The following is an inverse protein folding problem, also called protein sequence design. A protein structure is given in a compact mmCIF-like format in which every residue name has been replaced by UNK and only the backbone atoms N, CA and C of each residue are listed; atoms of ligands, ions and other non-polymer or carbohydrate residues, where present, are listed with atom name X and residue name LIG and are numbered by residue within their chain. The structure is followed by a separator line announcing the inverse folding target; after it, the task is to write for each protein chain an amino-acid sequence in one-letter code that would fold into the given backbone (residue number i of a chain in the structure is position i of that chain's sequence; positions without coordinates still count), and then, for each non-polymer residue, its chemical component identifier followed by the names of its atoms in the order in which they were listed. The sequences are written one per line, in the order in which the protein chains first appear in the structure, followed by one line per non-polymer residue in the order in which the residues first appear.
data_IF_312931503673
#
_entry.id   IF_312931503673
#
_cell.length_a   1.000
_cell.length_b   1.000
_cell.length_c   1.000
_cell.angle_alpha   90.00
_cell.angle_beta   90.00
_cell.angle_gamma   90.00
#
_symmetry.space_group_name_H-M   'P 1'
#
loop_
_entity.id
_entity.type
_entity.pdbx_description
1 polymer ?
#
# COMPACT_ATOMS: atom_id res chain seq x y z
N UNK A 1 23.93 17.54 18.04
CA UNK A 1 24.03 16.02 18.36
C UNK A 1 24.54 14.94 17.52
N UNK A 2 25.79 14.42 16.94
CA UNK A 2 25.82 13.94 15.67
C UNK A 2 25.28 12.30 15.95
N UNK A 3 25.05 11.88 14.91
CA UNK A 3 24.42 10.30 14.99
C UNK A 3 25.56 9.46 14.76
N UNK A 4 25.72 8.74 15.57
CA UNK A 4 26.93 7.89 15.87
C UNK A 4 26.22 6.56 15.28
N UNK A 5 26.66 5.68 14.06
CA UNK A 5 27.23 4.77 14.47
C UNK A 5 26.27 3.36 14.70
N UNK A 6 25.45 2.87 13.86
CA UNK A 6 25.39 1.18 13.90
C UNK A 6 24.89 0.18 13.26
N UNK A 7 25.87 0.15 11.70
CA UNK A 7 25.54 -0.61 11.09
C UNK A 7 26.59 -1.36 10.22
N UNK A 8 27.03 -2.18 11.28
CA UNK A 8 28.66 -2.70 10.54
C UNK A 8 28.88 -4.34 10.73
N UNK A 9 27.53 -5.19 11.51
CA UNK A 9 27.33 -6.35 11.48
C UNK A 9 26.71 -7.42 10.86
N UNK A 10 25.56 -6.52 9.99
CA UNK A 10 25.37 -7.46 9.21
C UNK A 10 25.26 -7.90 7.63
N UNK A 11 26.51 -7.26 6.98
CA UNK A 11 27.78 -7.65 5.84
C UNK A 11 28.20 -9.08 6.14
N UNK A 12 29.08 -9.05 7.56
CA UNK A 12 29.43 -10.24 7.80
C UNK A 12 28.77 -11.51 7.83
N UNK A 13 27.64 -11.59 9.08
CA UNK A 13 27.12 -12.84 9.08
C UNK A 13 26.25 -13.26 7.92
N UNK A 14 25.81 -12.39 6.74
CA UNK A 14 25.07 -12.34 5.60
C UNK A 14 26.06 -13.41 4.48
N UNK A 15 27.71 -12.73 4.71
CA UNK A 15 28.03 -13.30 4.27
C UNK A 15 28.76 -14.41 4.26
N UNK A 16 28.90 -14.80 5.54
CA UNK A 16 29.13 -16.25 6.29
C UNK A 16 27.78 -17.04 5.99
N UNK A 17 27.04 -16.64 6.15
CA UNK A 17 25.52 -17.40 5.00
C UNK A 17 25.26 -17.92 4.00
N UNK A 18 25.83 -16.87 3.29
CA UNK A 18 25.81 -17.54 2.11
C UNK A 18 27.40 -18.04 1.34
N UNK A 19 28.03 -18.50 2.42
CA UNK A 19 29.08 -19.62 2.29
C UNK A 19 28.91 -21.02 2.72
N UNK A 20 27.96 -21.28 3.50
CA UNK A 20 27.46 -22.49 4.36
C UNK A 20 26.15 -22.56 3.95
N UNK A 21 25.64 -22.15 2.30
CA UNK A 21 24.36 -22.67 1.53
C UNK A 21 24.43 -23.72 1.32
N UNK A 22 23.29 -24.79 1.17
CA UNK A 22 23.22 -25.89 -0.09
C UNK A 22 21.98 -25.56 -0.89
N UNK A 23 22.28 -26.12 -1.87
CA UNK A 23 21.15 -26.35 -2.96
C UNK A 23 19.64 -26.68 -2.53
N UNK A 24 18.59 -26.99 -3.17
CA UNK A 24 17.36 -27.27 -2.55
C UNK A 24 17.19 -28.64 -2.56
N UNK A 25 17.94 -28.94 -3.47
CA UNK A 25 17.98 -31.19 -3.67
C UNK A 25 18.78 -31.40 -1.94
N UNK A 26 19.59 -30.69 -1.73
CA UNK A 26 20.12 -31.69 -0.38
C UNK A 26 19.55 -30.90 0.80
N UNK A 27 18.93 -30.03 1.05
CA UNK A 27 18.34 -29.47 2.06
C UNK A 27 16.86 -29.93 2.06
N UNK A 28 16.13 -30.42 1.25
CA UNK A 28 14.53 -31.40 1.20
C UNK A 28 15.37 -32.77 1.98
N UNK A 29 16.61 -33.31 1.43
CA UNK A 29 17.21 -34.84 2.06
C UNK A 29 17.79 -34.10 3.93
N UNK A 30 18.27 -33.23 4.20
CA UNK A 30 18.67 -33.00 5.65
C UNK A 30 18.12 -32.78 6.18
N UNK A 31 16.21 -31.64 5.97
CA UNK A 31 15.26 -31.45 6.60
C UNK A 31 14.58 -32.95 6.85
N UNK A 32 14.57 -33.96 5.68
CA UNK A 32 13.65 -35.04 5.73
C UNK A 32 12.50 -35.13 5.38
N UNK A 33 12.10 -33.96 4.87
CA UNK A 33 11.04 -33.44 4.33
C UNK A 33 11.04 -33.86 2.39
N UNK A 34 9.31 -33.37 1.97
CA UNK A 34 9.29 -33.92 0.75
C UNK A 34 9.78 -32.97 -0.16
N UNK A 35 10.31 -32.93 -1.74
CA UNK A 35 10.77 -31.89 -2.36
C UNK A 35 9.47 -30.47 -2.25
N UNK A 36 8.16 -30.96 -3.01
CA UNK A 36 6.71 -30.15 -2.78
C UNK A 36 6.48 -29.70 -1.83
N UNK A 37 7.33 -30.03 -0.35
CA UNK A 37 7.18 -29.11 1.44
C UNK A 37 8.41 -28.22 1.29
N UNK A 38 9.61 -28.28 0.63
CA UNK A 38 10.36 -27.68 1.05
C UNK A 38 10.50 -26.20 -0.43
N UNK A 39 9.76 -26.29 -1.28
CA UNK A 39 9.33 -26.04 -2.44
C UNK A 39 8.35 -24.49 -1.94
N UNK A 40 7.32 -25.06 -1.08
CA UNK A 40 6.38 -24.39 -0.45
C UNK A 40 6.52 -23.76 0.89
N UNK A 41 7.64 -24.45 1.41
CA UNK A 41 8.46 -23.54 2.54
C UNK A 41 8.52 -22.27 2.34
N UNK A 42 9.64 -22.34 0.87
CA UNK A 42 10.22 -21.25 0.42
C UNK A 42 9.05 -20.41 -0.11
N UNK A 43 7.67 -20.73 -0.88
CA UNK A 43 7.41 -19.81 -1.44
C UNK A 43 6.08 -19.17 -0.58
N UNK A 44 6.06 -19.70 0.81
CA UNK A 44 5.28 -19.23 2.09
C UNK A 44 6.92 -18.42 2.68
N UNK A 45 7.74 -18.39 2.35
CA UNK A 45 8.62 -17.74 3.19
C UNK A 45 8.72 -17.96 4.44
N UNK A 46 8.54 -19.45 5.05
CA UNK A 46 8.86 -20.88 5.93
C UNK A 46 10.12 -20.78 5.90
N UNK A 47 11.11 -20.66 4.76
CA UNK A 47 12.21 -20.92 4.76
C UNK A 47 13.34 -20.01 3.76
N UNK A 48 14.37 -19.57 4.87
CA UNK A 48 14.95 -17.94 4.03
C UNK A 48 15.73 -18.93 2.99
N UNK A 49 15.82 -18.36 1.77
CA UNK A 49 16.73 -18.11 0.64
C UNK A 49 17.36 -17.23 0.05
N UNK A 50 19.08 -17.20 0.13
CA UNK A 50 19.70 -16.68 -0.29
C UNK A 50 20.09 -17.02 -1.70
N UNK A 51 20.55 -15.79 -2.53
CA UNK A 51 20.51 -15.50 -4.03
C UNK A 51 22.16 -16.44 -3.96
N UNK A 52 22.23 -17.18 -5.06
CA UNK A 52 23.56 -18.46 -5.22
C UNK A 52 24.74 -16.93 -5.56
N UNK A 53 25.84 -17.31 -5.47
CA UNK A 53 27.15 -16.85 -5.03
C UNK A 53 28.26 -16.60 -6.60
N UNK A 54 27.05 -17.61 -7.35
CA UNK A 54 27.85 -17.77 -8.87
C UNK A 54 27.24 -17.82 -9.84
N UNK A 55 27.24 -17.86 -11.04
CA UNK A 55 26.09 -18.32 -12.34
C UNK A 55 25.52 -19.03 -12.33
N UNK A 56 25.21 -20.23 -11.15
CA UNK A 56 24.50 -21.19 -11.01
C UNK A 56 22.66 -20.55 -10.49
N UNK A 57 21.99 -20.98 -11.64
CA UNK A 57 20.30 -20.36 -11.71
C UNK A 57 20.18 -21.61 -10.37
N UNK A 58 19.70 -21.16 -9.33
CA UNK A 58 18.64 -21.85 -8.27
C UNK A 58 19.04 -21.18 -6.94
N UNK A 59 18.06 -21.34 -5.90
CA UNK A 59 17.61 -20.73 -4.93
C UNK A 59 18.39 -21.85 -3.89
N UNK A 60 19.38 -20.83 -2.68
CA UNK A 60 20.21 -21.87 -1.98
C UNK A 60 19.61 -21.35 -0.61
N UNK A 61 19.73 -22.53 0.30
CA UNK A 61 19.03 -22.60 1.33
C UNK A 61 20.87 -22.20 2.27
N UNK A 62 20.97 -21.65 3.49
CA UNK A 62 21.70 -21.17 4.80
C UNK A 62 21.73 -22.94 5.87
N UNK A 63 22.70 -23.25 5.77
CA UNK A 63 22.68 -24.06 7.10
C UNK A 63 22.56 -23.99 8.26
N UNK A 64 22.98 -22.94 9.21
CA UNK A 64 22.18 -21.96 9.74
C UNK A 64 20.47 -22.56 9.84
N UNK A 65 19.48 -21.85 8.58
CA UNK A 65 18.27 -21.88 8.57
C UNK A 65 17.65 -23.51 8.69
N UNK A 66 18.53 -24.09 7.95
CA UNK A 66 18.34 -25.67 8.45
C UNK A 66 18.62 -26.02 9.36
N UNK A 67 19.39 -25.59 10.56
CA UNK A 67 19.72 -26.29 11.54
C UNK A 67 18.69 -25.55 12.72
N UNK A 68 17.82 -24.34 12.69
CA UNK A 68 16.88 -23.85 12.73
C UNK A 68 15.90 -24.42 12.97
N UNK A 69 15.69 -24.61 11.68
CA UNK A 69 14.37 -25.34 11.79
C UNK A 69 14.22 -26.93 12.29
N UNK A 70 15.35 -27.77 12.42
CA UNK A 70 15.47 -29.25 12.92
C UNK A 70 15.45 -29.10 14.66
N UNK A 71 15.77 -27.53 15.33
CA UNK A 71 15.90 -27.77 16.36
C UNK A 71 14.62 -27.39 17.40
N UNK A 72 13.36 -26.94 15.91
CA UNK A 72 12.10 -26.75 16.33
C UNK A 72 11.59 -27.48 17.25
N UNK A 73 10.80 -27.42 18.18
CA UNK A 73 9.99 -28.38 18.76
C UNK A 73 8.95 -28.95 17.98
N UNK A 74 8.76 -30.62 18.30
CA UNK A 74 7.85 -30.91 17.00
C UNK A 74 8.43 -31.46 15.92
N UNK A 75 9.48 -30.63 15.27
CA UNK A 75 10.05 -30.98 14.03
C UNK A 75 10.37 -32.14 13.73
N UNK A 76 9.42 -32.73 12.30
CA UNK A 76 8.85 -32.08 11.45
C UNK A 76 7.63 -32.01 11.01
N UNK A 77 6.73 -32.38 12.18
CA UNK A 77 5.36 -32.23 12.38
C UNK A 77 4.79 -30.82 12.41
N UNK A 78 5.36 -30.23 13.33
CA UNK A 78 5.24 -28.57 13.46
C UNK A 78 5.25 -27.81 11.63
N UNK A 79 6.33 -27.99 11.41
CA UNK A 79 6.63 -27.24 9.99
C UNK A 79 5.50 -27.85 8.92
N UNK A 80 5.23 -29.02 9.10
CA UNK A 80 4.28 -29.93 8.04
C UNK A 80 2.66 -28.90 8.28
N UNK A 81 2.80 -28.92 9.85
CA UNK A 81 1.12 -28.24 9.72
C UNK A 81 1.10 -26.87 9.67
N UNK A 82 2.32 -26.35 9.27
CA UNK A 82 2.63 -25.01 9.11
C UNK A 82 2.59 -25.17 7.67
N UNK A 83 2.67 -26.07 6.66
CA UNK A 83 2.57 -26.01 5.06
C UNK A 83 1.43 -26.30 5.07
N UNK A 84 0.55 -27.24 5.79
CA UNK A 84 -0.94 -27.96 5.72
C UNK A 84 -2.04 -26.85 4.43
N UNK A 85 -1.46 -27.61 3.44
CA UNK A 85 -2.58 -27.14 1.87
C UNK A 85 -3.81 -27.86 2.26
N UNK A 86 -5.61 -27.78 2.35
CA UNK A 86 -6.04 -28.41 1.85
C UNK A 86 -7.17 -28.00 1.10
N UNK A 87 -7.91 -28.53 0.74
CA UNK A 87 -9.13 -28.81 -0.51
C UNK A 87 -10.17 -28.02 -0.22
N UNK A 88 -11.38 -27.82 -0.86
CA UNK A 88 -12.46 -26.91 -0.52
C UNK A 88 -13.09 -27.82 0.40
N UNK A 89 -13.21 -28.94 0.76
CA UNK A 89 -13.78 -30.11 1.62
C UNK A 89 -13.40 -29.68 3.13
N UNK A 90 -12.38 -29.97 3.40
CA UNK A 90 -11.21 -30.05 4.58
C UNK A 90 -11.53 -28.27 5.14
N UNK A 91 -10.98 -27.39 4.12
CA UNK A 91 -11.20 -26.37 4.45
C UNK A 91 -12.44 -25.72 4.85
N UNK A 92 -13.67 -26.19 4.45
CA UNK A 92 -14.97 -25.81 5.14
C UNK A 92 -15.23 -26.69 6.68
N UNK A 93 -15.03 -27.61 6.15
CA UNK A 93 -14.54 -28.38 7.87
C UNK A 93 -14.05 -27.35 9.10
N UNK A 94 -12.91 -26.85 8.44
CA UNK A 94 -11.94 -26.26 9.37
C UNK A 94 -12.74 -24.69 10.02
N UNK A 95 -13.60 -23.62 8.51
CA UNK A 95 -14.22 -22.97 9.01
C UNK A 95 -15.61 -23.69 9.51
N UNK A 96 -15.98 -24.48 9.84
CA UNK A 96 -17.33 -24.91 10.35
C UNK A 96 -18.67 -24.43 9.51
N UNK A 97 -18.38 -24.50 8.20
CA UNK A 97 -19.10 -24.46 7.14
C UNK A 97 -19.49 -25.39 6.40
N UNK A 98 -20.51 -25.55 5.09
CA UNK A 98 -20.60 -26.67 4.18
C UNK A 98 -19.62 -26.11 3.33
N UNK A 99 -19.37 -27.02 2.31
CA UNK A 99 -18.49 -26.59 1.01
C UNK A 99 -18.79 -25.88 -0.32
N UNK A 100 -20.53 -25.52 -0.37
CA UNK A 100 -20.70 -24.56 -1.16
C UNK A 100 -20.71 -23.34 -0.08
N UNK A 101 -20.50 -23.14 0.93
CA UNK A 101 -20.72 -21.75 1.17
C UNK A 101 -18.55 -21.39 1.68
N UNK A 102 -18.39 -22.62 1.71
CA UNK A 102 -16.81 -22.44 1.44
C UNK A 102 -16.74 -21.91 0.54
N UNK A 103 -16.83 -22.65 -1.27
CA UNK A 103 -16.44 -22.12 -2.43
C UNK A 103 -17.11 -20.60 -2.79
N UNK A 104 -18.51 -19.92 -2.42
CA UNK A 104 -18.55 -18.83 -2.30
C UNK A 104 -17.95 -17.89 -1.51
N UNK A 105 -17.54 -17.87 -0.39
CA UNK A 105 -16.07 -16.81 0.29
C UNK A 105 -14.81 -17.05 -0.39
N UNK A 106 -14.49 -18.32 -0.72
CA UNK A 106 -13.55 -18.10 -1.64
C UNK A 106 -13.21 -17.27 -3.18
N UNK A 107 -14.90 -18.07 -3.65
CA UNK A 107 -14.63 -16.99 -4.76
C UNK A 107 -14.79 -15.42 -5.03
N UNK A 108 -15.33 -15.16 -3.40
CA UNK A 108 -15.90 -13.41 -3.42
C UNK A 108 -14.17 -13.02 -2.43
N UNK A 109 -13.12 -13.66 -2.41
CA UNK A 109 -11.97 -13.24 -2.15
C UNK A 109 -11.77 -13.26 -0.72
N UNK A 110 -12.52 -14.09 -0.01
CA UNK A 110 -12.31 -13.72 1.56
C UNK A 110 -10.83 -14.35 2.28
N UNK A 111 -10.20 -15.49 1.41
CA UNK A 111 -9.50 -15.97 1.19
C UNK A 111 -8.69 -16.32 0.01
N UNK A 112 -7.36 -16.67 -0.20
CA UNK A 112 -6.23 -16.98 -1.18
C UNK A 112 -6.16 -18.25 -0.96
N UNK A 113 -6.42 -18.94 -2.27
CA UNK A 113 -5.56 -19.86 -2.65
C UNK A 113 -3.87 -19.73 -2.53
N UNK A 114 -3.00 -20.51 -1.99
CA UNK A 114 -1.69 -20.49 -2.01
C UNK A 114 -1.63 -21.16 -3.49
N UNK A 115 -1.51 -22.54 -4.08
CA UNK A 115 -1.52 -23.45 -4.87
C UNK A 115 -3.21 -24.23 -5.90
N UNK A 116 -2.76 -24.35 -6.74
CA UNK A 116 -3.79 -25.07 -7.37
C UNK A 116 -2.89 -26.74 -8.12
N UNK A 117 -4.24 -27.45 -8.49
CA UNK A 117 -3.41 -28.34 -9.40
C UNK A 117 -4.70 -28.78 -10.51
N UNK A 118 -4.42 -29.39 -11.56
CA UNK A 118 -5.59 -30.23 -12.22
C UNK A 118 -5.86 -31.45 -11.82
N UNK A 119 -7.00 -31.62 -11.83
CA UNK A 119 -7.55 -33.20 -11.70
C UNK A 119 -7.26 -34.25 -12.63
N UNK A 120 -7.93 -35.52 -12.30
CA UNK A 120 -7.88 -36.45 -14.11
C UNK A 120 -8.78 -36.06 -15.17
N UNK A 121 -9.67 -34.59 -14.98
CA UNK A 121 -10.68 -34.67 -15.49
C UNK A 121 -10.74 -32.88 -16.07
N UNK A 122 -9.39 -32.71 -15.52
CA UNK A 122 -8.31 -31.12 -15.67
C UNK A 122 -9.62 -29.81 -15.13
N UNK A 123 -10.28 -30.21 -14.30
CA UNK A 123 -11.31 -29.12 -13.64
C UNK A 123 -9.63 -29.03 -12.16
N UNK A 124 -9.77 -27.31 -12.52
CA UNK A 124 -8.57 -26.58 -11.23
C UNK A 124 -8.80 -26.76 -9.58
N UNK A 125 -8.32 -27.70 -8.78
CA UNK A 125 -8.88 -27.81 -7.76
C UNK A 125 -7.46 -27.06 -6.99
N UNK A 126 -8.03 -25.87 -6.01
CA UNK A 126 -7.41 -24.53 -5.15
C UNK A 126 -7.22 -25.32 -3.75
N UNK A 127 -6.14 -25.04 -3.75
CA UNK A 127 -5.51 -25.52 -2.32
C UNK A 127 -5.10 -24.73 -1.17
N UNK A 128 -5.47 -24.68 -0.05
CA UNK A 128 -5.40 -23.19 0.90
C UNK A 128 -4.53 -23.48 1.82
N UNK A 129 -4.13 -22.56 2.68
CA UNK A 129 -3.46 -22.83 3.67
C UNK A 129 -4.35 -23.42 5.28
N UNK A 130 -4.40 -24.46 5.98
CA UNK A 130 -4.93 -24.81 6.74
C UNK A 130 -5.12 -23.39 8.25
N UNK A 131 -3.25 -23.10 8.31
CA UNK A 131 -3.07 -22.59 9.70
C UNK A 131 -3.72 -20.95 9.19
N UNK A 132 -3.97 -20.09 7.99
CA UNK A 132 -4.53 -18.73 7.50
C UNK A 132 -6.21 -18.74 7.74
N UNK A 133 -6.63 -20.15 6.90
CA UNK A 133 -8.11 -20.57 7.19
C UNK A 133 -8.21 -20.36 8.88
N UNK A 134 -7.87 -21.18 9.47
CA UNK A 134 -8.06 -20.91 11.57
C UNK A 134 -7.28 -20.08 11.89
N UNK A 135 -7.06 -18.99 11.24
CA UNK A 135 -6.00 -17.83 11.93
C UNK A 135 -7.54 -16.62 11.48
N UNK A 136 -8.10 -16.86 10.09
CA UNK A 136 -8.86 -15.66 9.73
C UNK A 136 -10.26 -16.21 10.87
N UNK A 137 -10.77 -17.97 11.03
CA UNK A 137 -12.09 -17.90 12.00
C UNK A 137 -11.23 -16.96 13.47
N UNK A 138 -10.36 -17.31 13.96
CA UNK A 138 -9.71 -16.80 15.45
C UNK A 138 -10.13 -15.25 15.36
N UNK A 139 -9.24 -14.99 14.54
CA UNK A 139 -9.27 -13.11 14.74
C UNK A 139 -10.67 -12.56 14.33
N UNK A 140 -11.67 -13.36 13.67
CA UNK A 140 -12.76 -12.77 13.63
C UNK A 140 -13.12 -11.56 12.48
N UNK A 141 -11.91 -11.46 11.80
CA UNK A 141 -11.98 -9.89 11.49
C UNK A 141 -12.82 -9.71 11.00
N UNK A 142 -13.83 -8.26 11.23
CA UNK A 142 -14.63 -7.32 10.60
C UNK A 142 -14.14 -6.48 9.45
N UNK A 143 -14.38 -7.37 7.92
CA UNK A 143 -14.68 -6.52 7.04
C UNK A 143 -14.80 -5.58 6.34
N UNK A 144 -16.29 -5.27 7.50
CA UNK A 144 -17.38 -4.85 6.63
C UNK A 144 -16.77 -2.73 6.84
N UNK A 145 -16.30 -2.56 7.87
CA UNK A 145 -15.93 -1.23 8.07
C UNK A 145 -14.81 -1.16 6.68
N UNK A 146 -13.51 -1.78 6.28
CA UNK A 146 -13.16 -1.50 5.38
C UNK A 146 -13.68 -1.22 3.97
N UNK A 147 -14.38 -2.32 3.60
CA UNK A 147 -15.50 -2.59 2.28
C UNK A 147 -15.92 -1.45 2.23
N UNK A 148 -16.72 -0.32 3.60
CA UNK A 148 -17.19 0.49 3.28
C UNK A 148 -16.50 1.96 2.60
N UNK A 149 -15.04 2.32 3.84
CA UNK A 149 -14.40 2.52 3.31
C UNK A 149 -13.75 3.03 1.84
N UNK A 150 -13.42 1.97 1.49
CA UNK A 150 -13.16 1.59 -0.13
C UNK A 150 -13.95 1.56 -0.63
N UNK A 151 -15.69 1.54 -0.66
CA UNK A 151 -16.26 2.28 -1.67
C UNK A 151 -16.62 3.73 -1.56
N UNK A 152 -16.62 4.60 -0.39
CA UNK A 152 -16.63 5.59 -0.19
C UNK A 152 -15.41 6.52 -0.42
N UNK A 153 -13.87 6.05 -0.55
CA UNK A 153 -13.29 7.02 -1.39
C UNK A 153 -13.38 6.68 -2.77
N UNK A 154 -13.88 5.20 -3.63
CA UNK A 154 -13.54 4.90 -4.54
C UNK A 154 -15.14 6.45 -5.21
N UNK A 155 -15.89 6.27 -4.15
CA UNK A 155 -17.04 7.54 -4.87
C UNK A 155 -16.42 8.77 -4.46
N UNK A 156 -15.48 9.28 -3.71
CA UNK A 156 -14.97 10.58 -3.72
C UNK A 156 -14.80 10.99 -4.92
N UNK A 157 -13.45 10.32 -5.09
CA UNK A 157 -12.51 10.04 -6.36
C UNK A 157 -13.24 10.19 -7.86
N UNK A 158 -14.39 9.15 -7.61
CA UNK A 158 -15.00 9.36 -9.04
C UNK A 158 -15.94 10.46 -9.55
N UNK A 159 -15.95 11.24 -8.34
CA UNK A 159 -16.86 12.77 -8.34
C UNK A 159 -16.03 13.82 -8.37
N UNK A 160 -14.57 13.56 -8.61
CA UNK A 160 -13.83 14.91 -8.50
C UNK A 160 -13.49 15.10 -9.90
N UNK A 161 -13.06 16.16 -10.69
CA UNK A 161 -11.91 16.50 -11.22
C UNK A 161 -10.59 17.10 -11.20
N UNK A 162 -10.91 17.71 -10.01
CA UNK A 162 -9.26 18.03 -9.29
C UNK A 162 -8.58 17.04 -8.12
N UNK A 163 -7.51 16.90 -9.17
CA UNK A 163 -6.52 16.17 -8.58
C UNK A 163 -6.02 16.23 -7.01
N UNK A 164 -5.75 17.15 -6.47
CA UNK A 164 -5.74 17.49 -5.54
C UNK A 164 -7.19 16.77 -4.27
N UNK A 165 -8.56 17.11 -4.98
CA UNK A 165 -9.42 16.44 -3.95
C UNK A 165 -9.37 15.25 -4.27
N UNK A 166 -9.14 14.18 -5.40
CA UNK A 166 -8.63 13.03 -5.20
C UNK A 166 -7.73 12.16 -4.48
N UNK A 167 -6.40 13.39 -4.34
CA UNK A 167 -5.78 13.28 -2.90
C UNK A 167 -6.07 12.64 -1.63
N UNK A 168 -7.37 13.94 -1.24
CA UNK A 168 -7.66 13.75 -0.07
C UNK A 168 -8.89 13.40 -0.12
N UNK A 169 -9.21 12.74 -0.52
CA UNK A 169 -10.03 10.82 -0.37
C UNK A 169 -8.88 10.27 -0.35
N UNK A 170 -7.97 10.26 -0.82
CA UNK A 170 -7.02 8.81 -0.10
C UNK A 170 -6.84 8.82 1.57
N UNK A 171 -6.05 10.52 1.96
CA UNK A 171 -6.47 10.85 2.49
C UNK A 171 -7.44 10.80 3.92
N UNK A 172 -8.35 10.62 3.64
CA UNK A 172 -9.74 11.19 4.61
C UNK A 172 -9.61 10.02 5.60
N UNK A 173 -8.83 8.72 5.27
CA UNK A 173 -8.75 7.99 6.25
C UNK A 173 -8.04 7.53 7.08
N UNK A 174 -6.89 8.06 6.57
CA UNK A 174 -5.50 7.55 7.18
C UNK A 174 -5.34 8.48 8.90
N UNK A 175 -4.33 7.72 9.46
CA UNK A 175 -4.30 8.85 11.00
C UNK A 175 -3.64 10.12 10.34
N UNK A 176 -3.45 10.88 11.60
CA UNK A 176 -2.25 12.07 11.64
C UNK A 176 -1.19 12.00 11.47
N UNK A 177 -0.54 10.69 12.37
CA UNK A 177 0.67 9.90 12.44
C UNK A 177 1.06 9.69 10.48
N UNK A 178 0.32 8.48 10.06
CA UNK A 178 0.37 8.44 8.44
C UNK A 178 0.90 9.05 7.81
N UNK A 179 -0.41 10.52 7.73
CA UNK A 179 -0.55 11.66 6.87
C UNK A 179 0.94 12.60 7.25
N UNK A 180 1.24 12.89 8.12
CA UNK A 180 2.68 13.13 8.36
C UNK A 180 3.50 12.56 7.83
N UNK A 181 3.83 11.14 7.44
CA UNK A 181 5.16 10.21 7.38
C UNK A 181 4.82 10.93 5.62
N UNK A 182 3.70 10.47 5.07
CA UNK A 182 3.54 10.01 3.83
C UNK A 182 3.52 11.76 2.92
N UNK A 183 3.26 12.79 3.87
CA UNK A 183 3.06 13.92 3.41
C UNK A 183 3.45 14.66 4.20
N UNK A 184 5.18 15.20 3.78
CA UNK A 184 6.32 15.80 4.65
C UNK A 184 5.65 17.59 4.71
N UNK A 185 5.34 17.52 3.50
CA UNK A 185 4.84 19.07 3.19
C UNK A 185 3.42 19.62 4.07
N UNK A 186 3.81 20.89 5.41
CA UNK A 186 2.74 20.92 6.10
C UNK A 186 1.74 21.67 5.16
N UNK A 187 2.36 22.56 3.56
CA UNK A 187 0.77 23.06 3.04
C UNK A 187 0.06 21.91 2.24
N UNK A 188 0.80 21.27 2.05
CA UNK A 188 -0.15 20.23 1.00
C UNK A 188 -1.14 19.15 1.91
N UNK A 189 -0.39 19.02 3.31
CA UNK A 189 -1.19 18.56 4.13
C UNK A 189 -2.26 19.64 4.96
N UNK A 190 -2.40 20.89 4.40
CA UNK A 190 -3.26 22.07 4.77
C UNK A 190 -4.31 21.98 3.77
N UNK A 191 -3.50 21.91 2.68
CA UNK A 191 -4.60 21.69 1.33
C UNK A 191 -5.51 20.47 1.21
N UNK A 192 -5.13 19.33 1.57
CA UNK A 192 -5.37 17.36 1.82
C UNK A 192 -6.66 17.81 2.75
N UNK A 193 -6.40 18.57 4.37
CA UNK A 193 -7.72 18.71 4.98
C UNK A 193 -8.86 19.48 4.77
N UNK A 194 -8.02 20.99 3.74
CA UNK A 194 -9.22 22.11 3.17
C UNK A 194 -10.15 21.18 2.35
N UNK A 195 -9.99 20.45 1.39
CA UNK A 195 -10.17 19.39 0.30
C UNK A 195 -11.20 18.25 0.90
N UNK A 196 -11.04 17.60 2.12
CA UNK A 196 -11.28 16.62 2.75
C UNK A 196 -12.48 16.18 2.51
N UNK A 197 -12.91 15.21 2.08
CA UNK A 197 -14.54 14.52 1.90
C UNK A 197 -14.96 14.44 3.00
N UNK A 198 -16.19 14.49 2.88
CA UNK A 198 -17.21 13.94 3.74
C UNK A 198 -17.91 12.81 3.49
N UNK A 199 -17.24 11.85 4.47
CA UNK A 199 -17.38 10.13 4.10
C UNK A 199 -18.66 9.69 4.67
N UNK A 200 -19.20 10.39 5.83
CA UNK A 200 -20.66 9.64 6.65
C UNK A 200 -21.38 11.22 6.90
N UNK A 201 -22.89 10.99 6.52
CA UNK A 201 -23.56 11.64 7.02
C UNK A 201 -24.33 11.91 8.31
N UNK A 202 -23.93 10.89 8.91
CA UNK A 202 -24.16 10.15 10.75
C UNK A 202 -23.54 11.91 11.40
N UNK A 203 -24.39 12.42 12.61
CA UNK A 203 -23.99 12.81 13.41
C UNK A 203 -23.45 12.88 15.12
N UNK A 204 -22.49 12.14 15.36
CA UNK A 204 -22.73 11.45 16.76
C UNK A 204 -22.71 12.53 17.59
N UNK A 205 -23.79 12.50 18.26
CA UNK A 205 -24.42 13.37 19.83
C UNK A 205 -23.18 12.79 20.78
N UNK A 206 -22.61 12.01 21.43
CA UNK A 206 -22.46 11.68 22.33
C UNK A 206 -20.87 11.06 22.37
N UNK A 207 -20.11 10.95 22.84
CA UNK A 207 -18.60 10.97 23.19
C UNK A 207 -18.45 9.46 22.27
N UNK A 208 -19.20 8.34 22.88
CA UNK A 208 -18.89 7.07 22.73
C UNK A 208 -19.36 7.04 21.14
N UNK A 209 -20.59 7.17 20.54
CA UNK A 209 -20.80 7.61 19.20
C UNK A 209 -19.56 8.19 18.80
N UNK A 210 -19.21 8.94 18.68
CA UNK A 210 -18.00 10.21 18.13
C UNK A 210 -16.79 8.81 18.37
N UNK A 211 -16.41 8.46 19.14
CA UNK A 211 -15.39 7.35 18.95
C UNK A 211 -15.80 6.01 18.05
N UNK A 212 -16.87 5.38 17.85
CA UNK A 212 -17.62 4.49 17.24
C UNK A 212 -17.35 5.10 15.84
N UNK A 213 -17.88 5.77 15.18
CA UNK A 213 -17.54 6.73 13.94
C UNK A 213 -16.21 6.91 13.68
N UNK A 214 -15.30 7.43 14.19
CA UNK A 214 -14.07 7.63 14.27
C UNK A 214 -13.24 6.66 13.88
N UNK A 215 -13.49 5.48 14.52
CA UNK A 215 -13.19 4.13 14.08
C UNK A 215 -13.60 3.81 12.61
N UNK A 216 -15.19 3.45 12.50
CA UNK A 216 -14.97 3.60 11.26
C UNK A 216 -15.12 4.29 9.67
N UNK A 217 -14.68 5.68 10.16
CA UNK A 217 -13.74 6.38 9.49
C UNK A 217 -12.89 5.69 9.28
N UNK A 218 -11.14 5.66 9.89
CA UNK A 218 -10.04 5.55 10.01
C UNK A 218 -10.05 3.73 9.81
N UNK A 219 -8.96 3.75 8.58
CA UNK A 219 -7.79 2.55 8.33
C UNK A 219 -7.27 1.98 9.86
N UNK A 220 -7.01 0.86 9.69
CA UNK A 220 -6.87 0.47 11.23
C UNK A 220 -5.89 -1.16 10.67
N UNK A 221 -6.06 -1.41 9.49
CA UNK A 221 -5.02 -3.09 8.86
C UNK A 221 -4.10 -2.46 8.22
N UNK A 222 -2.87 -2.62 8.37
CA UNK A 222 -1.60 -2.73 7.93
C UNK A 222 -1.99 -2.47 6.32
N UNK A 223 -2.55 -3.49 5.35
CA UNK A 223 -2.89 -3.51 4.68
C UNK A 223 -3.56 -2.61 3.72
N UNK A 224 -4.73 -2.38 4.66
CA UNK A 224 -5.51 -1.34 4.40
C UNK A 224 -4.55 0.18 4.53
N UNK A 225 -3.81 0.35 5.33
CA UNK A 225 -3.31 1.70 5.54
C UNK A 225 -2.04 1.54 4.19
N UNK A 226 -1.55 0.92 4.18
CA UNK A 226 -0.37 0.77 2.99
C UNK A 226 -1.26 1.13 1.31
N UNK A 227 -2.51 0.26 1.32
CA UNK A 227 -3.35 0.67 -0.01
C UNK A 227 -3.82 2.12 0.11
N UNK A 228 -3.94 2.63 1.10
CA UNK A 228 -4.66 4.23 0.91
C UNK A 228 -3.19 4.82 0.38
N UNK A 229 -2.27 4.81 1.52
CA UNK A 229 -0.93 5.03 1.04
C UNK A 229 -0.40 5.19 -0.34
N UNK A 230 -0.18 4.39 -1.07
CA UNK A 230 -0.11 4.17 -2.41
C UNK A 230 -1.33 4.77 -3.22
N UNK A 231 -2.34 4.84 -3.04
CA UNK A 231 -3.30 5.96 -3.60
C UNK A 231 -3.39 7.00 -3.78
N UNK A 232 -2.97 7.69 -2.47
CA UNK A 232 -2.20 8.96 -1.82
C UNK A 232 -1.01 9.41 -2.91
N UNK A 233 0.12 8.50 -2.74
CA UNK A 233 1.35 8.83 -3.26
C UNK A 233 1.01 9.00 -5.00
N UNK A 234 0.28 8.29 -5.69
CA UNK A 234 -0.18 8.37 -7.03
C UNK A 234 -1.02 9.46 -7.19
N UNK A 235 -1.99 9.99 -6.31
CA UNK A 235 -3.03 11.41 -6.74
C UNK A 235 -2.06 12.27 -6.61
N UNK A 236 -1.16 12.09 -5.24
CA UNK A 236 -0.32 13.23 -4.88
C UNK A 236 0.81 14.18 -6.80
N UNK A 237 1.14 12.83 -6.84
CA UNK A 237 2.21 12.53 -8.29
C UNK A 237 0.95 13.57 -8.91
N UNK A 238 -0.21 12.89 -9.25
CA UNK A 238 -0.93 13.59 -10.54
C UNK A 238 -1.15 15.10 -10.12
N UNK A 239 -1.82 15.32 -8.76
CA UNK A 239 -2.29 16.56 -8.34
C UNK A 239 -0.44 18.09 -8.56
N UNK A 240 0.41 17.26 -8.24
CA UNK A 240 1.93 18.21 -8.11
C UNK A 240 2.19 18.62 -9.44
N UNK A 241 2.06 17.56 -10.62
CA UNK A 241 2.35 17.84 -12.01
C UNK A 241 0.85 18.51 -12.70
N UNK A 242 -0.46 18.70 -12.39
CA UNK A 242 -1.17 19.52 -12.94
C UNK A 242 -1.07 21.14 -12.28
N UNK A 243 -1.45 20.87 -10.95
CA UNK A 243 -0.84 22.06 -9.95
C UNK A 243 -0.19 22.29 -9.15
N UNK A 244 0.85 22.74 -9.16
CA UNK A 244 1.84 22.52 -8.12
C UNK A 244 0.97 23.74 -6.84
N UNK A 245 1.61 23.62 -5.76
CA UNK A 245 1.26 24.49 -4.76
C UNK A 245 1.94 25.54 -4.83
N UNK A 246 1.82 27.45 -5.21
CA UNK A 246 2.83 27.80 -4.67
C UNK A 246 3.03 27.75 -3.06
N UNK A 247 4.49 27.28 -3.35
CA UNK A 247 5.57 27.41 -2.24
C UNK A 247 5.52 28.44 -1.53
N UNK A 248 5.33 28.92 -0.29
CA UNK A 248 5.75 30.09 0.16
C UNK A 248 6.81 30.36 0.19
N UNK A 249 7.01 31.66 -0.65
CA UNK A 249 8.55 31.74 -0.81
C UNK A 249 9.00 31.79 0.54
N UNK A 250 10.05 30.79 0.96
CA UNK A 250 11.05 30.87 2.38
C UNK A 250 11.48 32.04 2.02
N UNK A 251 11.04 33.09 2.82
CA UNK A 251 10.84 34.65 2.91
C UNK A 251 12.91 34.76 2.97
N UNK A 252 13.62 34.55 2.05
CA UNK A 252 15.17 35.06 1.99
C UNK A 252 14.93 35.95 2.56
N UNK A 253 15.22 36.24 4.16
CA UNK A 253 15.68 37.35 4.88
C UNK A 253 17.02 37.76 3.73
N UNK A 254 16.93 39.31 3.51
CA UNK A 254 18.34 39.62 2.96
C UNK A 254 18.91 39.44 3.69
N UNK A 255 20.49 38.84 4.00
CA UNK A 255 21.16 39.02 4.77
C UNK A 255 21.43 40.99 4.56
N UNK A 256 21.49 41.17 5.32
CA UNK A 256 21.88 42.74 5.36
C UNK A 256 23.32 42.75 5.67
N UNK A 257 24.11 42.76 4.57
CA UNK A 257 25.40 43.25 4.22
C UNK A 257 25.44 44.65 4.29
N UNK A 258 25.84 45.10 5.14
CA UNK A 258 26.66 46.31 5.13
C UNK A 258 27.50 46.21 4.10
N UNK A 259 27.68 47.60 3.19
CA UNK A 259 28.48 47.60 1.93
C UNK A 259 28.55 49.08 0.99
N UNK A 260 28.96 49.94 1.68
CA UNK A 260 28.44 51.45 1.40
C UNK A 260 29.56 51.56 -0.08
N UNK A 261 28.80 52.09 -1.07
CA UNK A 261 29.84 52.85 -1.75
C UNK A 261 29.31 53.53 -3.04
N UNK A 262 29.01 54.55 -3.39
CA UNK A 262 29.09 55.64 -4.35
C UNK A 262 29.02 55.70 -5.60
N UNK A 263 27.61 55.97 -5.91
CA UNK A 263 27.78 57.53 -7.11
C UNK A 263 28.30 57.45 -8.22
N UNK A 264 27.79 57.24 -9.51
CA UNK A 264 28.08 57.50 -10.99
C UNK A 264 26.75 57.76 -11.56
N UNK A 265 26.63 58.92 -11.75
CA UNK A 265 25.74 59.77 -12.94
C UNK A 265 25.94 58.66 -14.60
N UNK A 266 25.49 59.32 -15.41
CA UNK A 266 24.16 59.94 -16.04
C UNK A 266 23.67 59.57 -17.50
N UNK A 267 22.38 59.45 -17.96
CA UNK A 267 22.59 59.50 -19.07
C UNK A 267 21.37 58.54 -19.81
N UNK A 268 20.27 59.46 -20.44
CA UNK A 268 19.35 59.09 -21.75
C UNK A 268 18.45 58.17 -21.68
N UNK A 269 17.26 57.88 -21.61
CA UNK A 269 15.75 58.55 -22.48
C UNK A 269 15.40 57.94 -23.31
N UNK A 270 14.49 57.16 -23.44
CA UNK A 270 13.73 56.29 -24.43
C UNK A 270 12.59 55.87 -24.05
N UNK A 271 11.48 56.43 -24.26
CA UNK A 271 10.34 56.28 -24.21
C UNK A 271 9.67 55.34 -24.84
N UNK A 272 8.56 54.48 -24.85
CA UNK A 272 7.11 54.39 -25.52
C UNK A 272 6.46 54.04 -24.42
N UNK A 273 5.19 54.29 -24.64
CA UNK A 273 4.21 54.12 -23.93
C UNK A 273 2.95 53.85 -24.64
N UNK A 274 2.19 53.01 -24.12
CA UNK A 274 0.62 52.52 -24.55
C UNK A 274 -0.14 52.64 -25.62
N UNK A 275 -0.84 51.31 -25.95
CA UNK A 275 -1.91 51.58 -26.18
C UNK A 275 -2.87 50.89 -25.61
N UNK A 276 -4.32 51.38 -25.19
CA UNK A 276 -5.50 50.82 -24.54
C UNK A 276 -6.40 50.63 -25.60
N UNK A 277 -7.14 49.46 -25.68
CA UNK A 277 -8.48 49.46 -25.79
C UNK A 277 -9.21 48.09 -25.09
N UNK A 278 -9.90 47.61 -24.33
CA UNK A 278 -10.93 47.85 -24.01
C UNK A 278 -11.82 47.14 -24.70
N UNK A 279 -12.52 46.23 -23.75
CA UNK A 279 -13.61 44.81 -24.25
C UNK A 279 -14.82 45.70 -25.01
N UNK A 280 -15.40 45.34 -26.08
CA UNK A 280 -16.90 44.45 -25.28
C UNK A 280 -17.18 43.25 -26.17
N UNK A 281 -17.94 42.34 -25.76
CA UNK A 281 -19.38 42.33 -25.12
C UNK A 281 -20.39 42.04 -26.72
N UNK A 282 -20.84 41.16 -26.21
CA UNK A 282 -22.62 40.00 -26.78
C UNK A 282 -23.13 40.28 -28.43
N UNK A 283 -23.89 39.09 -28.16
CA UNK A 283 -25.31 39.18 -29.33
C UNK A 283 -24.73 38.49 -30.67
N UNK A 284 -25.53 37.71 -31.13
CA UNK A 284 -26.94 37.37 -31.23
C UNK A 284 -26.56 35.28 -31.13
N UNK A 285 -27.86 34.63 -31.41
CA UNK A 285 -29.26 34.85 -31.54
C UNK A 285 -29.67 33.62 -32.82
N UNK A 286 -30.41 33.29 -32.50
CA UNK A 286 -31.52 32.46 -32.72
C UNK A 286 -31.15 31.12 -34.06
N UNK A 287 -31.30 29.98 -33.96
CA UNK A 287 -32.95 29.19 -34.36
C UNK A 287 -31.87 27.86 -35.24
N UNK A 288 -32.82 26.95 -35.86
CA UNK A 288 -34.18 26.49 -35.50
C UNK A 288 -34.12 25.00 -35.47
N UNK A 289 -35.35 24.11 -35.02
CA UNK A 289 -35.16 22.86 -35.02
C UNK A 289 -36.18 23.15 -36.07
N UNK A 290 -36.55 21.63 -36.70
CA UNK A 290 -37.79 21.39 -36.68
C UNK A 290 -37.74 19.68 -36.53
N UNK A 291 -38.53 19.11 -36.08
CA UNK A 291 -39.48 17.79 -35.76
C UNK A 291 -39.65 17.40 -37.66
N UNK A 292 -39.51 16.03 -37.74
CA UNK A 292 -40.50 14.85 -37.54
C UNK A 292 -39.87 13.80 -38.41
N UNK A 293 -40.27 12.62 -38.53
CA UNK A 293 -41.40 11.63 -38.08
C UNK A 293 -41.24 10.70 -37.61
#
# INVERSE_FOLDING_TARGET
MPVGLVRAETVGARETDAAEAVPLGEAHRMLGIRPRELELAVELGALATVAPRREDHGRWVPVAELARLRTEEGFPATLRERLRLVGAREGAALLGVTPLRFARLARAGCFGPVRFSLNRYRAVVWLYLASELRRILAEGEDRRPRHWRNRRIAQAVRRTDDPWAAAAAHAAVLTPKVLEEAVPDPAERARLEELRPRLTTARPESLAARRIVRGLLTADGEEEVLWHRLGLTLALSTARSARPLRRPEREHRPAQGAGETVEGAEGVEGAQSRFLRKSPSCITDTSSRPRRS
#
